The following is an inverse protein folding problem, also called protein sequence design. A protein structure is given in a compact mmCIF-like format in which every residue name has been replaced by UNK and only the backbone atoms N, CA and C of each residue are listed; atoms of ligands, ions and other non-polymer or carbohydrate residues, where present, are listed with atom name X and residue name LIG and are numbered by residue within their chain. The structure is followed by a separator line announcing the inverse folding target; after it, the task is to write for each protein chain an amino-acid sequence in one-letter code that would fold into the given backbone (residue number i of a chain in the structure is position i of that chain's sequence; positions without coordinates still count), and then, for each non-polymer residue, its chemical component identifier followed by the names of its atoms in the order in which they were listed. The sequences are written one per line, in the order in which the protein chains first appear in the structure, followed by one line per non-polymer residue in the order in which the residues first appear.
data_IF_034231732532
#
_entry.id   IF_034231732532
#
_cell.length_a   1.000
_cell.length_b   1.000
_cell.length_c   1.000
_cell.angle_alpha   90.00
_cell.angle_beta   90.00
_cell.angle_gamma   90.00
#
_symmetry.space_group_name_H-M   'P 1'
#
loop_
_entity.id
_entity.type
_entity.pdbx_description
1 polymer ?
#
# COMPACT_ATOMS: atom_id res chain seq x y z
N UNK A 1 6.51 -4.62 -2.21
CA UNK A 1 6.47 -5.65 -2.30
C UNK A 1 7.40 -6.79 -0.95
N UNK A 2 8.52 -6.46 -1.44
CA UNK A 2 9.62 -6.80 -0.34
C UNK A 2 8.82 -6.67 1.47
N UNK A 3 8.78 -5.24 1.78
CA UNK A 3 8.64 -5.46 2.86
C UNK A 3 7.51 -5.93 3.16
N UNK A 4 6.57 -6.34 2.17
CA UNK A 4 4.98 -6.74 2.98
C UNK A 4 5.69 -8.50 3.20
N UNK A 5 6.27 -8.80 2.45
CA UNK A 5 6.51 -10.52 2.87
C UNK A 5 7.65 -10.24 3.99
N UNK A 6 8.28 -9.60 4.35
CA UNK A 6 9.35 -9.20 5.68
C UNK A 6 8.20 -9.29 6.65
N UNK A 7 7.44 -8.22 6.50
CA UNK A 7 6.54 -7.96 7.81
C UNK A 7 5.06 -8.76 8.28
N UNK A 8 4.00 -9.35 7.02
CA UNK A 8 3.34 -10.11 7.26
C UNK A 8 3.17 -11.46 6.86
N UNK A 9 4.38 -12.17 6.56
CA UNK A 9 5.61 -13.29 6.17
C UNK A 9 4.63 -13.69 4.95
N UNK A 10 5.23 -15.03 3.78
CA UNK A 10 5.07 -14.63 2.51
C UNK A 10 3.33 -15.15 1.90
N UNK A 11 3.16 -16.06 3.12
CA UNK A 11 1.08 -16.15 2.39
C UNK A 11 1.06 -14.84 1.92
N UNK A 12 0.65 -14.37 3.23
CA UNK A 12 0.04 -12.23 3.70
C UNK A 12 0.56 -11.81 2.75
N UNK A 13 1.98 -11.63 2.73
CA UNK A 13 2.53 -10.46 1.83
C UNK A 13 2.32 -10.56 0.10
N UNK A 14 2.34 -11.81 -0.40
CA UNK A 14 1.65 -12.65 -1.82
C UNK A 14 0.72 -12.09 -2.04
N UNK A 15 -0.41 -11.86 -0.93
CA UNK A 15 -1.50 -11.81 -0.97
C UNK A 15 -2.20 -9.95 -1.22
N UNK A 16 -1.63 -9.66 -0.65
CA UNK A 16 -0.96 -8.12 -0.48
C UNK A 16 -0.19 -7.44 -1.95
N UNK A 17 0.87 -8.03 -1.90
CA UNK A 17 1.17 -7.79 -3.08
C UNK A 17 0.35 -7.97 -4.79
N UNK A 18 -0.61 -9.32 -4.49
CA UNK A 18 -1.34 -9.11 -5.63
C UNK A 18 -2.14 -7.98 -5.89
N UNK A 19 -3.00 -7.89 -4.87
CA UNK A 19 -3.71 -7.02 -4.68
C UNK A 19 -3.67 -5.61 -4.69
N UNK A 20 -2.28 -5.46 -5.00
CA UNK A 20 -1.26 -4.44 -5.73
C UNK A 20 -1.15 -4.04 -7.19
N UNK A 21 -0.93 -5.21 -7.90
CA UNK A 21 -1.25 -5.34 -9.08
C UNK A 21 -2.27 -5.57 -9.17
N UNK A 22 -3.06 -5.83 -9.09
CA UNK A 22 -4.49 -5.53 -9.77
C UNK A 22 -5.42 -3.98 -9.23
N UNK A 23 -4.61 -3.77 -8.86
CA UNK A 23 -5.31 -2.02 -8.96
C UNK A 23 -4.17 -1.23 -9.51
N UNK A 24 -3.62 -1.69 -10.63
CA UNK A 24 -2.37 -1.05 -11.73
C UNK A 24 -3.30 -1.15 -12.58
N UNK A 25 -4.17 0.15 -12.65
CA UNK A 25 -4.96 0.41 -13.98
C UNK A 25 -4.86 2.35 -13.89
N UNK A 26 -4.79 2.40 -15.38
CA UNK A 26 -4.64 3.89 -16.14
C UNK A 26 -5.58 4.59 -14.94
N UNK A 27 -6.50 4.51 -14.86
CA UNK A 27 -7.75 5.12 -13.94
C UNK A 27 -8.03 5.25 -12.43
N UNK A 28 -7.00 4.69 -11.96
CA UNK A 28 -6.90 4.68 -10.53
C UNK A 28 -5.39 5.72 -10.28
N UNK A 29 -5.95 6.59 -9.23
CA UNK A 29 -5.18 7.31 -8.51
C UNK A 29 -3.94 6.83 -8.13
N UNK A 30 -2.68 6.80 -8.92
CA UNK A 30 -1.47 6.55 -8.30
C UNK A 30 -0.86 7.26 -6.96
N UNK A 31 0.01 6.86 -6.10
CA UNK A 31 0.72 7.83 -4.86
C UNK A 31 0.92 6.13 -4.20
N UNK A 32 1.21 6.96 -2.91
CA UNK A 32 2.65 6.24 -1.78
C UNK A 32 1.49 5.23 -1.37
N UNK A 33 2.05 3.90 -1.69
CA UNK A 33 1.22 3.14 -1.05
C UNK A 33 1.85 2.00 0.16
N UNK A 34 1.63 2.68 1.57
CA UNK A 34 2.44 2.28 2.66
C UNK A 34 2.17 1.04 2.96
N UNK A 35 3.22 -0.02 3.29
CA UNK A 35 2.62 -1.27 4.25
C UNK A 35 1.95 -0.97 5.26
N UNK A 36 0.41 -1.71 5.50
CA UNK A 36 0.52 -1.53 7.02
C UNK A 36 0.95 -2.15 7.87
N UNK A 37 0.75 -1.65 9.20
CA UNK A 37 1.67 -3.13 10.52
C UNK A 37 0.20 -4.00 10.54
N UNK A 38 -0.59 -3.77 10.09
CA UNK A 38 -1.56 -5.19 9.90
C UNK A 38 -2.51 -5.16 9.03
N UNK A 39 -2.28 -6.46 8.66
CA UNK A 39 -3.09 -7.16 7.26
C UNK A 39 -3.93 -6.46 6.97
N UNK A 40 -4.21 -5.96 5.65
CA UNK A 40 -5.40 -5.32 4.76
C UNK A 40 -5.05 -5.83 3.36
N UNK A 41 -5.97 -5.78 2.90
CA UNK A 41 -6.13 -6.23 1.67
C UNK A 41 -6.48 -4.29 1.00
N UNK A 42 -6.69 -3.70 1.95
CA UNK A 42 -7.53 -2.25 1.10
C UNK A 42 -6.42 -0.98 1.44
N UNK A 43 -6.28 -0.32 0.55
CA UNK A 43 -5.37 1.30 0.84
C UNK A 43 -5.39 1.81 2.29
N UNK A 44 -4.25 2.00 2.35
CA UNK A 44 -4.16 2.67 3.95
C UNK A 44 -4.00 4.24 3.43
N UNK A 45 -5.56 4.98 3.49
CA UNK A 45 -5.60 6.32 3.30
C UNK A 45 -4.84 6.89 4.33
N UNK A 46 -4.69 6.83 5.65
CA UNK A 46 -4.56 7.89 6.73
C UNK A 46 -3.00 7.91 6.33
N UNK A 47 -2.27 6.70 6.00
CA UNK A 47 -0.85 7.35 5.90
C UNK A 47 -0.35 7.56 4.75
N UNK A 48 -1.16 7.44 3.46
CA UNK A 48 -1.31 8.31 2.36
C UNK A 48 -1.13 9.64 2.35
N UNK A 49 -2.40 10.39 3.03
CA UNK A 49 -2.47 11.93 3.38
C UNK A 49 -1.79 12.19 4.50
N UNK A 50 -0.89 11.31 5.61
CA UNK A 50 -0.02 11.95 6.43
C UNK A 50 1.26 11.80 6.10
N UNK A 51 1.58 11.23 4.56
CA UNK A 51 2.97 11.46 3.54
C UNK A 51 2.50 12.38 2.55
N UNK A 52 1.57 13.17 2.14
CA UNK A 52 0.57 13.85 1.27
C UNK A 52 1.44 15.10 2.17
N UNK A 53 0.63 15.59 3.60
CA UNK A 53 1.12 16.34 4.51
C UNK A 53 2.47 16.40 5.08
N UNK A 54 3.35 16.13 4.77
CA UNK A 54 4.66 15.92 5.25
C UNK A 54 5.88 16.05 4.33
N UNK A 55 5.09 16.01 3.28
CA UNK A 55 5.34 16.65 1.60
C UNK A 55 4.82 18.22 1.46
N UNK A 56 4.36 18.90 2.30
CA UNK A 56 3.34 19.92 1.92
C UNK A 56 2.57 19.60 0.78
N UNK A 57 2.43 18.51 -0.14
CA UNK A 57 1.45 18.47 -0.85
C UNK A 57 0.03 18.57 -0.37
N UNK A 58 -0.62 19.71 -1.44
CA UNK A 58 -1.85 19.97 -1.31
C UNK A 58 -2.94 19.02 -1.90
#
# INVERSE_FOLDING_TARGET
MVTALQKHGALKGAIMGIARILRCHPFVKGGYDPVPDHFTIFRNKAARDEYRKSMHLK
#
